data_IF_289949617974
#
_entry.id   IF_289949617974
#
_cell.length_a   1.000
_cell.length_b   1.000
_cell.length_c   1.000
_cell.angle_alpha   90.00
_cell.angle_beta   90.00
_cell.angle_gamma   90.00
#
_symmetry.space_group_name_H-M   'P 1'
#
loop_
_entity.id
_entity.type
_entity.pdbx_description
1 polymer ?
#
# COMPACT_ATOMS: atom_id res chain seq x y z
N UNK A 1 -34.15 -18.45 49.54
CA UNK A 1 -32.81 -18.85 49.09
C UNK A 1 -32.65 -18.04 47.88
N UNK A 2 -32.34 -16.66 47.14
CA UNK A 2 -31.76 -16.45 45.94
C UNK A 2 -30.35 -16.30 45.74
N UNK A 3 -29.59 -17.45 45.13
CA UNK A 3 -28.13 -16.75 44.89
C UNK A 3 -27.88 -15.93 43.95
N UNK A 4 -26.62 -14.84 44.23
CA UNK A 4 -26.48 -13.82 43.47
C UNK A 4 -25.20 -14.10 42.89
N UNK A 5 -25.02 -14.53 41.35
CA UNK A 5 -23.74 -14.58 40.80
C UNK A 5 -23.45 -13.16 40.68
N UNK A 6 -21.84 -13.19 40.88
CA UNK A 6 -20.79 -11.94 40.71
C UNK A 6 -20.92 -12.00 39.48
N UNK A 7 -21.11 -10.91 38.63
CA UNK A 7 -20.51 -10.56 37.01
C UNK A 7 -18.44 -10.26 37.41
N UNK A 8 -18.45 -10.81 36.84
CA UNK A 8 -16.77 -10.92 35.86
C UNK A 8 -16.91 -9.51 35.20
N UNK A 9 -15.62 -8.67 35.20
CA UNK A 9 -15.31 -7.58 34.39
C UNK A 9 -14.43 -7.61 33.73
N UNK A 10 -15.07 -7.69 32.53
CA UNK A 10 -13.94 -7.96 31.10
C UNK A 10 -13.19 -7.04 30.70
N UNK A 11 -12.01 -6.81 30.70
CA UNK A 11 -11.05 -5.99 30.67
C UNK A 11 -10.46 -6.09 29.01
N UNK A 12 -11.38 -5.99 28.40
CA UNK A 12 -11.42 -5.74 26.90
C UNK A 12 -10.84 -4.45 25.79
N UNK A 13 -10.24 -3.55 27.01
CA UNK A 13 -10.10 -2.06 26.66
C UNK A 13 -9.00 -2.23 25.47
N UNK A 14 -7.80 -2.79 26.00
CA UNK A 14 -6.31 -2.51 25.16
C UNK A 14 -5.61 -2.92 24.31
N UNK A 15 -6.74 -4.03 23.64
CA UNK A 15 -6.25 -5.35 22.93
C UNK A 15 -6.66 -4.40 21.37
N UNK A 16 -7.78 -3.53 21.48
CA UNK A 16 -8.74 -2.65 20.47
C UNK A 16 -7.40 -1.34 20.10
N UNK A 17 -6.82 -0.85 20.81
CA UNK A 17 -6.01 0.40 20.52
C UNK A 17 -4.70 -0.24 20.00
N UNK A 18 -4.05 -1.51 20.20
CA UNK A 18 -2.97 -1.87 19.97
C UNK A 18 -2.96 -2.56 18.40
N UNK A 19 -4.26 -3.28 18.47
CA UNK A 19 -4.27 -3.76 16.75
C UNK A 19 -4.06 -2.70 16.13
N UNK A 20 -5.39 -1.55 16.15
CA UNK A 20 -5.31 -0.34 15.81
C UNK A 20 -4.17 0.16 15.42
N UNK A 21 -3.26 0.62 16.08
CA UNK A 21 -1.50 1.05 16.08
C UNK A 21 -0.95 0.26 15.14
N UNK A 22 -1.13 -1.17 15.29
CA UNK A 22 -0.27 -2.11 14.62
C UNK A 22 -0.82 -1.92 13.42
N UNK A 23 -1.97 -1.90 12.65
CA UNK A 23 -2.39 -1.85 11.74
C UNK A 23 -2.05 -0.67 10.75
N UNK A 24 -2.22 0.43 11.85
CA UNK A 24 -1.49 2.02 10.96
C UNK A 24 0.22 1.95 11.34
N UNK A 25 1.08 0.86 11.66
CA UNK A 25 1.98 0.82 11.54
C UNK A 25 2.43 -0.24 10.27
N UNK A 26 1.70 -0.84 9.96
CA UNK A 26 1.55 -1.95 8.95
C UNK A 26 1.75 -1.32 7.40
N UNK A 27 1.42 -0.31 7.46
CA UNK A 27 1.52 0.06 5.88
C UNK A 27 2.79 1.29 5.83
N UNK A 28 3.70 1.66 6.44
CA UNK A 28 4.46 2.32 6.13
C UNK A 28 6.05 1.77 6.03
N UNK A 29 6.22 2.27 4.50
CA UNK A 29 7.36 1.99 3.81
C UNK A 29 8.84 2.57 4.53
N UNK A 30 9.86 2.50 3.84
CA UNK A 30 11.26 2.98 4.34
C UNK A 30 12.42 2.91 3.49
N UNK A 31 13.07 3.98 3.25
CA UNK A 31 14.15 3.73 2.28
C UNK A 31 14.55 2.25 2.15
N UNK A 32 14.73 1.67 0.77
CA UNK A 32 15.67 0.42 0.96
C UNK A 32 14.27 -0.97 0.54
N UNK A 33 13.08 -0.32 1.24
CA UNK A 33 12.10 -1.24 0.89
C UNK A 33 11.58 -1.06 -0.23
N UNK A 34 11.18 -3.06 -0.87
CA UNK A 34 10.67 -3.24 -2.41
C UNK A 34 9.57 -3.26 -2.64
N UNK A 35 8.88 -2.75 -3.16
CA UNK A 35 7.25 -2.43 -3.25
C UNK A 35 7.36 -2.87 -5.09
N UNK A 36 5.89 -3.06 -4.85
CA UNK A 36 4.76 -2.89 -6.08
C UNK A 36 4.41 -1.75 -6.24
N UNK A 37 4.92 -0.72 -7.00
CA UNK A 37 4.25 0.62 -7.37
C UNK A 37 3.45 0.79 -8.26
N UNK A 38 2.77 2.00 -8.45
CA UNK A 38 1.45 2.31 -9.67
C UNK A 38 1.86 3.72 -9.65
N UNK A 39 2.89 4.21 -10.66
CA UNK A 39 2.90 5.57 -10.91
C UNK A 39 1.92 6.24 -11.76
N UNK A 40 1.60 7.28 -11.89
CA UNK A 40 0.77 7.73 -12.66
C UNK A 40 1.07 7.78 -14.34
N UNK A 41 0.00 7.21 -15.05
CA UNK A 41 0.02 6.77 -16.72
C UNK A 41 0.62 5.68 -16.63
N UNK A 42 1.33 4.78 -15.67
CA UNK A 42 1.81 3.91 -15.49
C UNK A 42 1.09 2.16 -14.74
N UNK A 43 1.36 1.06 -15.55
CA UNK A 43 1.28 -0.02 -14.44
C UNK A 43 1.78 -0.21 -13.25
N UNK A 44 1.86 -1.64 -12.19
CA UNK A 44 2.09 -1.61 -11.54
C UNK A 44 3.44 -2.50 -12.06
N UNK A 45 4.24 -1.74 -11.27
CA UNK A 45 6.18 -2.46 -11.28
C UNK A 45 7.19 -2.23 -10.07
N UNK A 46 7.47 -3.44 -9.86
CA UNK A 46 8.47 -3.66 -8.80
C UNK A 46 9.21 -2.08 -8.98
N UNK A 47 9.63 -1.59 -7.73
CA UNK A 47 10.12 -0.29 -7.43
C UNK A 47 11.16 -0.88 -5.71
N UNK A 48 11.71 0.09 -5.67
CA UNK A 48 12.42 0.64 -4.20
C UNK A 48 11.85 2.08 -3.58
N UNK A 49 11.27 2.34 -2.51
CA UNK A 49 11.46 3.24 -1.92
C UNK A 49 12.75 4.25 -1.59
N UNK A 50 12.69 5.11 -1.92
CA UNK A 50 14.21 6.26 -2.04
C UNK A 50 14.17 7.28 -1.90
N UNK A 51 15.07 8.02 -1.84
CA UNK A 51 15.15 9.59 -1.26
C UNK A 51 14.84 10.06 -2.37
N UNK A 52 13.95 11.41 -2.29
CA UNK A 52 14.23 12.19 -3.60
C UNK A 52 14.78 13.10 -3.22
N UNK A 53 15.44 13.37 -4.75
CA UNK A 53 16.88 13.64 -4.81
C UNK A 53 16.97 15.42 -5.09
N UNK A 54 15.80 16.18 -4.85
CA UNK A 54 15.61 17.38 -4.82
C UNK A 54 14.93 17.63 -3.64
N UNK A 55 14.45 16.96 -2.95
CA UNK A 55 13.99 17.21 -1.43
C UNK A 55 14.12 16.39 -0.23
N UNK A 56 15.70 17.54 -0.30
CA UNK A 56 16.41 16.96 1.00
C UNK A 56 16.33 15.01 1.51
N UNK A 57 16.22 14.50 0.41
CA UNK A 57 16.44 12.93 0.59
C UNK A 57 15.25 12.28 1.20
N UNK A 58 13.89 13.36 1.44
CA UNK A 58 12.86 12.79 1.62
C UNK A 58 12.27 11.89 0.95
N UNK A 59 11.88 10.72 1.62
CA UNK A 59 10.93 9.44 1.17
C UNK A 59 9.37 9.23 1.14
N UNK A 60 8.99 10.45 2.23
CA UNK A 60 7.60 10.20 2.79
C UNK A 60 7.30 11.49 3.28
N UNK A 61 5.80 12.22 2.36
CA UNK A 61 5.50 13.15 2.97
C UNK A 61 3.70 13.45 2.67
N UNK A 62 3.05 13.83 3.63
CA UNK A 62 1.74 14.23 3.72
C UNK A 62 1.26 14.32 2.29
N UNK A 63 0.40 14.17 1.29
CA UNK A 63 -0.75 14.78 0.42
C UNK A 63 -0.83 16.41 0.23
N UNK A 64 -1.24 16.25 1.53
CA UNK A 64 -1.67 17.65 1.41
C UNK A 64 -1.24 18.34 3.09
N UNK A 65 -1.95 19.50 3.21
CA UNK A 65 -1.66 19.81 4.61
C UNK A 65 -1.50 18.88 6.02
N UNK A 66 0.01 18.96 6.47
CA UNK A 66 -0.09 17.85 7.87
C UNK A 66 -0.86 17.78 8.77
N UNK A 67 -1.71 18.81 9.19
CA UNK A 67 -2.81 18.88 10.28
C UNK A 67 -4.36 18.13 9.93
N UNK A 68 -4.42 18.11 7.83
CA UNK A 68 -5.67 17.64 7.35
C UNK A 68 -5.37 16.48 6.62
N UNK A 69 -4.36 15.77 6.88
CA UNK A 69 -4.32 14.64 5.64
C UNK A 69 -3.76 13.46 6.55
N UNK A 70 -4.14 12.15 7.24
CA UNK A 70 -3.26 10.37 7.08
C UNK A 70 -3.01 9.95 5.99
N UNK A 71 -3.12 10.99 4.64
CA UNK A 71 -2.62 10.30 3.59
C UNK A 71 -1.34 10.18 3.55
N UNK A 72 -0.53 9.68 2.91
CA UNK A 72 0.96 9.72 2.79
C UNK A 72 1.33 9.59 1.24
N UNK A 73 2.01 9.79 0.70
CA UNK A 73 3.13 9.51 -0.73
C UNK A 73 4.48 9.54 -0.35
N UNK A 74 4.92 8.85 -0.80
CA UNK A 74 6.26 7.87 -1.03
C UNK A 74 7.02 8.07 -2.44
N UNK A 75 8.31 8.82 -2.54
CA UNK A 75 9.17 8.45 -3.26
C UNK A 75 9.81 6.81 -3.84
N UNK A 76 9.78 6.78 -5.10
CA UNK A 76 9.87 5.42 -5.31
C UNK A 76 10.53 5.32 -6.53
N UNK A 77 11.69 4.61 -7.23
CA UNK A 77 12.23 4.42 -7.80
C UNK A 77 11.92 2.69 -8.42
N UNK A 78 11.98 2.91 -9.80
CA UNK A 78 11.85 1.58 -10.62
C UNK A 78 12.73 0.88 -11.10
N UNK A 79 12.54 -0.38 -10.98
CA UNK A 79 13.52 -1.40 -11.42
C UNK A 79 13.46 -1.02 -12.95
N UNK A 80 14.90 -1.45 -13.32
CA UNK A 80 15.03 -1.34 -15.17
C UNK A 80 14.19 -1.07 -16.34
N UNK A 81 14.13 0.29 -15.54
CA UNK A 81 13.02 0.90 -16.87
C UNK A 81 13.50 2.68 -16.40
N UNK A 82 14.10 2.86 -17.34
CA UNK A 82 14.96 4.38 -18.01
C UNK A 82 15.20 5.18 -16.73
N UNK A 83 15.70 5.06 -15.27
CA UNK A 83 15.54 5.65 -14.62
C UNK A 83 14.17 6.40 -13.84
N UNK A 84 12.37 5.90 -14.30
CA UNK A 84 11.73 6.11 -13.64
C UNK A 84 11.29 6.21 -12.21
N UNK A 85 11.55 7.63 -12.00
CA UNK A 85 11.09 7.62 -10.22
C UNK A 85 9.95 9.01 -9.80
N UNK A 86 9.27 9.01 -9.22
CA UNK A 86 8.35 9.90 -8.63
C UNK A 86 7.69 9.57 -7.25
N UNK A 87 6.60 10.23 -6.97
CA UNK A 87 5.78 10.07 -5.91
C UNK A 87 4.59 9.67 -6.47
N UNK A 88 4.36 8.81 -5.40
CA UNK A 88 3.06 7.61 -5.46
C UNK A 88 2.10 7.70 -4.18
N UNK A 89 0.95 7.95 -4.27
CA UNK A 89 0.53 7.32 -3.01
C UNK A 89 -0.07 6.06 -2.56
N UNK A 90 0.76 6.24 -0.96
CA UNK A 90 0.50 4.96 0.07
C UNK A 90 -0.53 3.77 -0.51
N UNK A 91 -1.82 4.04 -1.42
CA UNK A 91 -2.69 3.45 -1.83
C UNK A 91 -2.74 2.81 -3.36
N UNK A 92 -1.32 3.53 -3.80
CA UNK A 92 -0.53 2.87 -5.13
C UNK A 92 0.70 1.58 -4.77
N UNK A 93 0.81 1.42 -3.28
CA UNK A 93 1.50 0.62 -2.89
C UNK A 93 1.38 -0.49 -2.85
N UNK A 94 2.20 -1.41 -2.55
CA UNK A 94 1.95 -2.72 -1.85
C UNK A 94 3.76 -3.68 -1.58
N UNK A 95 3.35 -4.51 -0.68
CA UNK A 95 4.99 -5.03 -0.43
C UNK A 95 4.83 -5.86 -1.37
N UNK A 96 6.64 -5.95 -1.95
CA UNK A 96 6.91 -6.75 -2.54
C UNK A 96 7.13 -8.50 -1.98
N UNK A 97 6.17 -9.48 -2.23
CA UNK A 97 6.70 -10.53 -1.92
C UNK A 97 6.78 -11.77 -3.07
N UNK A 98 6.66 -11.22 -4.27
CA UNK A 98 6.86 -12.04 -5.71
C UNK A 98 5.90 -11.52 -6.26
N UNK A 99 5.54 -11.87 -7.43
CA UNK A 99 4.29 -11.47 -8.59
C UNK A 99 3.16 -12.78 -8.18
N UNK A 100 3.23 -13.74 -7.67
CA UNK A 100 2.41 -14.60 -7.54
C UNK A 100 1.47 -14.03 -6.14
N UNK A 101 2.04 -13.35 -4.94
CA UNK A 101 1.47 -13.02 -3.70
C UNK A 101 0.84 -11.71 -4.48
N UNK A 102 1.30 -10.85 -5.24
CA UNK A 102 0.99 -9.89 -6.14
C UNK A 102 -0.81 -9.78 -6.43
N UNK A 103 -0.59 -10.94 -7.38
CA UNK A 103 -1.92 -11.45 -8.19
C UNK A 103 -2.42 -11.84 -7.60
N UNK A 104 -2.75 -12.69 -6.26
CA UNK A 104 -3.84 -13.00 -5.43
C UNK A 104 -4.07 -12.53 -4.69
N UNK A 105 -3.09 -11.07 -4.48
CA UNK A 105 -3.42 -9.94 -3.43
C UNK A 105 -5.10 -9.06 -4.22
N UNK A 106 -4.48 -9.29 -5.70
CA UNK A 106 -5.32 -8.52 -6.50
C UNK A 106 -6.80 -9.43 -6.84
N UNK A 107 -6.50 -10.36 -7.20
CA UNK A 107 -8.14 -11.67 -7.18
C UNK A 107 -8.68 -10.82 -5.85
N UNK A 108 -8.09 -11.16 -5.12
CA UNK A 108 -9.04 -11.63 -3.18
C UNK A 108 -9.37 -10.01 -3.37
N UNK A 109 -8.86 -8.83 -4.03
CA UNK A 109 -9.50 -8.17 -3.13
C UNK A 109 -10.74 -7.57 -4.85
N UNK A 110 -10.79 -8.05 -5.88
CA UNK A 110 -11.58 -8.28 -6.76
C UNK A 110 -12.98 -8.92 -6.50
N UNK A 111 -12.69 -10.56 -5.48
CA UNK A 111 -13.67 -11.10 -5.31
C UNK A 111 -14.76 -10.35 -3.85
N UNK A 112 -13.52 -9.38 -3.20
CA UNK A 112 -14.15 -9.04 -2.24
C UNK A 112 -15.11 -7.51 -2.36
N UNK A 113 -15.16 -7.33 -3.55
CA UNK A 113 -15.91 -5.96 -4.44
C UNK A 113 -17.70 -6.58 -4.47
N UNK A 114 -18.19 -5.62 -3.82
CA UNK A 114 -19.77 -5.39 -3.65
C UNK A 114 -20.34 -5.66 -4.90
N UNK A 115 -20.19 -5.12 -5.80
CA UNK A 115 -20.76 -4.79 -7.28
C UNK A 115 -19.28 -5.65 -8.25
N UNK A 116 -20.37 -5.91 -9.39
CA UNK A 116 -19.26 -6.60 -10.80
C UNK A 116 -18.48 -5.50 -11.52
N UNK A 117 -19.41 -4.17 -11.17
CA UNK A 117 -18.86 -2.85 -11.79
C UNK A 117 -17.28 -2.68 -10.73
N UNK A 118 -17.77 -2.62 -9.99
CA UNK A 118 -16.49 -2.70 -9.27
C UNK A 118 -15.23 -3.68 -8.91
N UNK A 119 -15.89 -4.72 -9.04
CA UNK A 119 -14.88 -6.27 -9.08
C UNK A 119 -13.90 -5.97 -10.77
N UNK A 120 -14.71 -5.34 -11.70
CA UNK A 120 -13.72 -5.13 -13.25
C UNK A 120 -12.69 -4.02 -13.10
N UNK A 121 -13.04 -2.74 -12.24
CA UNK A 121 -12.74 -1.73 -11.94
C UNK A 121 -11.41 -2.33 -11.31
N UNK A 122 -11.15 -3.22 -10.26
CA UNK A 122 -9.98 -3.67 -9.42
C UNK A 122 -9.09 -4.09 -10.68
N UNK A 123 -9.88 -5.22 -11.02
CA UNK A 123 -9.04 -6.43 -11.87
C UNK A 123 -8.15 -5.44 -13.03
N UNK A 124 -9.06 -4.00 -13.87
CA UNK A 124 -8.34 -3.45 -15.04
C UNK A 124 -7.56 -2.14 -13.86
N UNK A 125 -7.72 -2.19 -12.47
CA UNK A 125 -6.20 -1.49 -11.65
C UNK A 125 -5.06 -2.01 -11.74
N UNK A 126 -5.07 -3.37 -11.52
CA UNK A 126 -4.30 -4.48 -11.30
C UNK A 126 -2.88 -4.82 -12.44
N UNK A 127 -4.38 -4.80 -13.38
CA UNK A 127 -3.23 -5.13 -14.41
C UNK A 127 -2.41 -4.80 -15.05
N UNK A 128 -1.45 -5.77 -15.35
CA UNK A 128 0.11 -5.60 -15.37
C UNK A 128 0.17 -5.85 -16.74
N UNK A 129 0.23 -4.43 -17.60
CA UNK A 129 0.88 -4.66 -19.13
C UNK A 129 2.32 -4.16 -18.87
N UNK A 130 3.32 -4.86 -19.41
CA UNK A 130 4.60 -4.71 -20.07
C UNK A 130 4.55 -3.57 -20.48
N UNK A 131 5.66 -2.41 -20.40
CA UNK A 131 5.60 -1.42 -21.12
C UNK A 131 6.34 -2.00 -22.43
N UNK A 132 5.59 -2.07 -23.67
CA UNK A 132 6.44 -2.71 -24.95
C UNK A 132 7.64 -1.89 -25.03
N UNK A 133 8.08 -0.80 -24.43
CA UNK A 133 9.41 -0.21 -24.60
C UNK A 133 10.66 -0.70 -23.68
N UNK A 134 9.91 -1.76 -23.27
CA UNK A 134 11.30 -2.64 -22.37
C UNK A 134 11.58 -3.66 -23.26
N UNK A 135 12.17 -3.33 -24.56
CA UNK A 135 13.10 -3.82 -25.48
C UNK A 135 14.26 -4.21 -24.61
N UNK A 136 14.92 -5.39 -24.31
CA UNK A 136 16.35 -5.41 -24.29
C UNK A 136 17.14 -5.30 -25.28
N UNK A 137 18.08 -4.11 -25.31
CA UNK A 137 19.31 -4.40 -25.88
C UNK A 137 20.00 -5.13 -26.07
#
# INVERSE_FOLDING_TARGET
>A
KKQFKRKQHDDDGDDILESSIFDLLKDEFHIGDVVWAKLNGFTWWPAFVYGCFSEDWIHVKPISKPELSTKKQYFVYCFGWDFKHGWTSQVCLHPYKGLEDFLNHAETKAEQATTKRREEGIRKKFDMKMPEDLHPY
#
